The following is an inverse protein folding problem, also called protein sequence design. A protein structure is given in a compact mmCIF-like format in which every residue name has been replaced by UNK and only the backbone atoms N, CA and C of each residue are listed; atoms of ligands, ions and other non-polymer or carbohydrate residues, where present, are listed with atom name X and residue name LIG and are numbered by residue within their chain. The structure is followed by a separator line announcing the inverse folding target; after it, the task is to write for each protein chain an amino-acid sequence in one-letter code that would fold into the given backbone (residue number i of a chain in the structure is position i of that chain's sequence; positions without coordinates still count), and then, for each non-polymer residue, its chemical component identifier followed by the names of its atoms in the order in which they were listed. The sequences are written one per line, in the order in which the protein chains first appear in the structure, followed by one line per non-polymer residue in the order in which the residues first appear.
data_IF_917864005783
#
_entry.id   IF_917864005783
#
_cell.length_a   1.000
_cell.length_b   1.000
_cell.length_c   1.000
_cell.angle_alpha   90.00
_cell.angle_beta   90.00
_cell.angle_gamma   90.00
#
_symmetry.space_group_name_H-M   'P 1'
#
loop_
_entity.id
_entity.type
_entity.pdbx_description
1 polymer ?
#
# COMPACT_ATOMS: atom_id res chain seq x y z
N UNK A 1 33.74 -12.66 -60.83
CA UNK A 1 32.65 -11.58 -60.13
C UNK A 1 31.10 -11.96 -59.22
N UNK A 2 31.61 -12.65 -58.12
CA UNK A 2 30.53 -13.10 -57.45
C UNK A 2 30.89 -12.67 -56.11
N UNK A 3 31.74 -11.34 -55.90
CA UNK A 3 31.23 -11.47 -54.40
C UNK A 3 30.81 -10.05 -53.62
N UNK A 4 30.18 -9.31 -54.37
CA UNK A 4 29.32 -7.99 -54.17
C UNK A 4 27.80 -8.03 -53.51
N UNK A 5 27.24 -9.12 -54.61
CA UNK A 5 25.66 -9.72 -53.93
C UNK A 5 25.65 -10.69 -52.53
N UNK A 6 26.74 -11.43 -52.17
CA UNK A 6 26.54 -12.21 -50.73
C UNK A 6 26.77 -11.07 -49.62
N UNK A 7 27.13 -10.05 -49.78
CA UNK A 7 27.68 -9.08 -48.48
C UNK A 7 26.37 -8.16 -48.51
N UNK A 8 25.74 -7.80 -49.44
CA UNK A 8 23.93 -7.58 -49.60
C UNK A 8 23.24 -8.08 -48.83
N UNK A 9 23.22 -9.56 -48.89
CA UNK A 9 22.25 -10.29 -48.93
C UNK A 9 22.54 -10.65 -47.28
N UNK A 10 23.73 -10.38 -46.88
CA UNK A 10 24.29 -10.77 -45.44
C UNK A 10 23.75 -9.66 -44.29
N UNK A 11 24.04 -8.53 -44.85
CA UNK A 11 23.95 -7.13 -44.50
C UNK A 11 22.16 -7.34 -43.98
N UNK A 12 21.71 -7.72 -45.40
CA UNK A 12 19.81 -7.39 -45.41
C UNK A 12 19.87 -8.57 -44.44
N UNK A 13 20.07 -9.57 -44.24
CA UNK A 13 19.32 -10.71 -43.60
C UNK A 13 20.04 -10.12 -41.57
N UNK A 14 21.15 -9.86 -41.24
CA UNK A 14 21.00 -8.97 -40.60
C UNK A 14 20.59 -7.70 -39.91
N UNK A 15 20.37 -6.91 -40.66
CA UNK A 15 19.35 -5.55 -40.39
C UNK A 15 17.85 -6.44 -40.13
N UNK A 16 17.23 -7.45 -40.92
CA UNK A 16 16.33 -8.10 -40.47
C UNK A 16 15.45 -8.76 -39.16
N UNK A 17 16.84 -9.44 -38.99
CA UNK A 17 17.44 -10.53 -37.32
C UNK A 17 17.45 -9.33 -36.13
N UNK A 18 18.28 -7.87 -36.89
CA UNK A 18 17.98 -6.99 -35.69
C UNK A 18 16.36 -6.07 -35.33
N UNK A 19 16.01 -5.91 -36.51
CA UNK A 19 14.59 -4.98 -36.69
C UNK A 19 13.75 -6.48 -36.05
N UNK A 20 13.64 -8.11 -36.18
CA UNK A 20 12.92 -8.47 -35.69
C UNK A 20 12.84 -8.22 -34.43
N UNK A 21 13.97 -7.90 -33.43
CA UNK A 21 13.98 -8.12 -31.83
C UNK A 21 13.38 -6.51 -31.09
N UNK A 22 13.08 -5.45 -32.27
CA UNK A 22 12.06 -4.56 -31.77
C UNK A 22 10.90 -4.92 -32.22
N UNK A 23 10.32 -5.86 -31.01
CA UNK A 23 8.68 -6.29 -30.90
C UNK A 23 8.49 -7.06 -29.63
N UNK A 24 8.46 -6.95 -28.70
CA UNK A 24 8.00 -7.08 -27.62
C UNK A 24 8.75 -6.81 -26.59
N UNK A 25 8.20 -4.98 -26.14
CA UNK A 25 8.98 -4.51 -25.23
C UNK A 25 7.73 -5.43 -23.93
N UNK A 26 7.92 -5.77 -23.15
CA UNK A 26 6.88 -6.06 -21.97
C UNK A 26 7.33 -4.82 -21.35
N UNK A 27 5.95 -4.41 -21.07
CA UNK A 27 5.82 -3.29 -20.22
C UNK A 27 6.08 -3.66 -18.89
N UNK A 28 7.48 -3.19 -18.52
CA UNK A 28 8.46 -3.41 -17.03
C UNK A 28 7.22 -3.36 -15.76
N UNK A 29 6.50 -3.67 -15.24
CA UNK A 29 5.97 -3.18 -14.00
C UNK A 29 5.97 -2.64 -12.95
N UNK A 30 6.33 -1.67 -12.69
CA UNK A 30 6.63 -0.44 -11.58
C UNK A 30 5.86 -0.88 -10.37
N UNK A 31 6.63 -2.00 -9.84
CA UNK A 31 6.20 -2.17 -8.36
C UNK A 31 6.55 -1.48 -7.30
N UNK A 32 7.55 -0.41 -7.41
CA UNK A 32 7.89 0.53 -6.32
C UNK A 32 6.69 1.63 -6.33
N UNK A 33 5.94 2.09 -7.94
CA UNK A 33 4.71 2.59 -7.74
C UNK A 33 3.61 2.05 -6.85
N UNK A 34 3.47 0.52 -7.30
CA UNK A 34 2.90 0.14 -6.68
C UNK A 34 2.33 -0.15 -5.20
N UNK A 35 3.55 -0.53 -4.37
CA UNK A 35 3.66 -0.18 -2.76
C UNK A 35 3.49 1.06 -2.66
N UNK A 36 3.82 2.44 -3.25
CA UNK A 36 3.80 3.64 -2.89
C UNK A 36 1.89 3.78 -2.71
N UNK A 37 1.20 3.51 -4.00
CA UNK A 37 -0.36 3.57 -4.12
C UNK A 37 -0.98 2.73 -3.09
N UNK A 38 -0.53 1.39 -2.28
CA UNK A 38 -0.90 0.33 -1.85
C UNK A 38 -0.48 1.27 -0.37
N UNK A 39 -0.29 1.81 -0.14
CA UNK A 39 0.24 2.92 1.49
C UNK A 39 -1.01 4.01 1.24
N UNK A 40 -0.75 4.55 -0.04
CA UNK A 40 -1.86 5.21 -0.21
C UNK A 40 -3.46 5.04 -0.24
N UNK A 41 -3.63 3.57 -0.13
CA UNK A 41 -5.21 2.86 -0.01
C UNK A 41 -5.21 3.18 1.62
N UNK A 42 -4.14 2.59 2.07
CA UNK A 42 -4.37 2.88 3.68
C UNK A 42 -4.41 4.07 3.96
N UNK A 43 -3.84 5.14 3.84
CA UNK A 43 -3.59 6.33 4.02
C UNK A 43 -5.36 6.79 3.78
N UNK A 44 -5.90 6.54 2.97
CA UNK A 44 -7.25 6.96 2.33
C UNK A 44 -8.48 6.15 3.00
N UNK A 45 -8.11 5.14 4.15
CA UNK A 45 -9.04 4.24 4.90
C UNK A 45 -9.16 4.89 5.97
N UNK A 46 -8.28 5.65 6.86
CA UNK A 46 -8.29 6.60 7.94
C UNK A 46 -9.26 6.99 8.44
N UNK A 47 -10.16 6.30 9.38
CA UNK A 47 -11.04 6.74 10.13
C UNK A 47 -10.03 8.22 11.57
N UNK A 48 -11.15 8.69 12.36
CA UNK A 48 -10.71 9.91 12.78
C UNK A 48 -9.89 11.12 12.34
N UNK A 49 -9.07 11.66 13.27
CA UNK A 49 -8.72 13.06 13.02
C UNK A 49 -7.54 12.87 12.60
N UNK A 50 -7.43 13.33 11.23
CA UNK A 50 -6.69 12.91 9.79
C UNK A 50 -4.84 13.91 10.42
N UNK A 51 -3.57 12.89 10.10
CA UNK A 51 -2.54 14.13 10.33
C UNK A 51 -2.64 15.25 9.29
N UNK A 52 -1.73 16.33 9.56
CA UNK A 52 -1.62 17.17 8.62
C UNK A 52 -0.96 17.18 7.04
N UNK A 53 0.44 16.24 7.78
CA UNK A 53 0.58 16.10 6.03
C UNK A 53 0.37 14.79 5.74
N UNK A 54 -1.67 14.23 5.43
CA UNK A 54 -1.66 13.40 4.89
C UNK A 54 -1.89 13.90 3.62
N UNK A 55 -1.19 12.58 2.25
CA UNK A 55 -1.50 12.57 0.92
C UNK A 55 -2.47 12.62 0.54
N UNK A 56 -3.68 12.11 1.02
CA UNK A 56 -4.78 12.04 0.43
C UNK A 56 -6.33 13.02 0.64
N UNK A 57 -5.74 14.00 -0.25
CA UNK A 57 -6.14 15.50 0.30
C UNK A 57 -7.73 15.31 0.01
N UNK A 58 -8.42 14.38 -0.51
CA UNK A 58 -9.69 14.50 -0.52
C UNK A 58 -10.69 14.09 0.31
N UNK A 59 -9.85 13.21 1.72
CA UNK A 59 -10.54 12.80 2.88
C UNK A 59 -10.38 14.29 4.05
N UNK A 60 -10.92 14.21 4.74
CA UNK A 60 -11.40 14.84 6.12
C UNK A 60 -11.22 13.92 7.54
N UNK A 61 -11.34 14.94 8.35
CA UNK A 61 -11.55 14.40 9.74
C UNK A 61 -13.21 13.60 9.79
N UNK A 62 -13.16 12.20 10.24
CA UNK A 62 -14.64 11.70 10.86
C UNK A 62 -14.50 10.74 11.96
N UNK A 63 -15.75 10.26 12.33
CA UNK A 63 -15.59 9.33 13.46
C UNK A 63 -15.58 9.88 14.71
N UNK A 64 -15.53 11.23 14.71
CA UNK A 64 -14.90 12.07 15.56
C UNK A 64 -15.63 11.65 17.17
N UNK A 65 -16.46 11.00 16.85
CA UNK A 65 -17.28 10.71 18.46
C UNK A 65 -17.23 9.15 18.45
N UNK A 66 -16.72 8.32 17.97
CA UNK A 66 -16.48 7.14 18.47
C UNK A 66 -16.44 6.50 19.59
N UNK A 67 -17.20 5.64 20.71
CA UNK A 67 -16.95 5.33 21.70
C UNK A 67 -17.96 6.58 22.67
N UNK A 68 -17.85 7.54 22.07
CA UNK A 68 -18.02 8.65 23.33
C UNK A 68 -19.32 8.03 24.10
N UNK A 69 -19.99 7.52 23.60
CA UNK A 69 -21.78 7.32 24.45
C UNK A 69 -21.41 6.23 25.20
N UNK A 70 -20.33 5.27 24.99
CA UNK A 70 -19.97 4.01 25.79
C UNK A 70 -18.59 4.90 26.79
N UNK A 71 -18.52 5.67 26.84
CA UNK A 71 -17.46 6.57 27.88
C UNK A 71 -15.83 5.72 27.31
N UNK A 72 -15.59 5.81 26.41
CA UNK A 72 -14.20 5.48 25.94
C UNK A 72 -14.11 6.36 24.76
N UNK A 73 -12.46 6.46 24.24
CA UNK A 73 -12.28 7.09 22.95
C UNK A 73 -12.16 5.54 21.75
N UNK A 74 -12.45 5.60 21.12
CA UNK A 74 -12.58 4.73 20.07
C UNK A 74 -12.45 5.28 18.71
N UNK A 75 -11.45 6.53 18.96
CA UNK A 75 -11.41 7.86 17.21
C UNK A 75 -10.21 6.75 17.06
N UNK A 76 -9.87 6.83 15.54
CA UNK A 76 -8.94 6.53 15.35
C UNK A 76 -9.50 5.01 13.94
N UNK A 77 -8.51 4.62 13.64
CA UNK A 77 -8.17 2.99 12.82
C UNK A 77 -8.59 3.42 11.41
N UNK A 78 -9.15 1.62 11.01
CA UNK A 78 -9.04 1.93 9.57
C UNK A 78 -11.00 1.54 9.24
N UNK A 79 -11.51 2.58 8.15
CA UNK A 79 -12.50 1.74 7.47
C UNK A 79 -12.56 0.72 6.62
N UNK A 80 -13.26 -0.20 6.71
CA UNK A 80 -13.17 -1.96 6.49
C UNK A 80 -13.13 -1.87 5.03
N UNK A 81 -13.98 -1.25 4.26
CA UNK A 81 -13.88 -1.52 2.55
C UNK A 81 -14.77 -0.18 2.17
N UNK A 82 -15.29 -0.37 1.36
CA UNK A 82 -16.17 1.16 1.08
C UNK A 82 -17.53 1.37 1.74
N UNK A 83 -17.83 1.38 3.31
CA UNK A 83 -18.19 1.49 3.86
C UNK A 83 -17.74 2.29 5.33
N UNK A 84 -18.33 2.49 6.48
CA UNK A 84 -17.61 3.37 7.42
C UNK A 84 -17.87 2.64 8.57
N UNK A 85 -17.76 1.13 8.77
CA UNK A 85 -17.87 0.31 9.57
C UNK A 85 -15.77 0.20 10.23
N UNK A 86 -15.52 -0.16 11.64
CA UNK A 86 -14.16 -0.67 11.97
C UNK A 86 -15.00 -1.89 12.23
N UNK A 87 -14.58 -2.48 11.49
CA UNK A 87 -13.99 -4.58 11.91
C UNK A 87 -12.90 -4.61 12.26
N UNK A 88 -12.96 -4.89 13.61
CA UNK A 88 -11.65 -5.06 14.35
C UNK A 88 -11.09 -6.47 13.83
N UNK A 89 -11.56 -7.24 13.58
CA UNK A 89 -10.60 -8.53 13.10
C UNK A 89 -10.26 -8.33 11.32
N UNK A 90 -10.66 -8.27 10.34
CA UNK A 90 -9.99 -7.41 9.22
C UNK A 90 -9.32 -6.46 9.16
N UNK A 91 -9.19 -5.65 10.00
CA UNK A 91 -8.47 -4.61 10.27
C UNK A 91 -6.94 -4.95 11.43
N UNK A 92 -7.04 -5.99 12.18
CA UNK A 92 -6.01 -6.48 13.09
C UNK A 92 -5.50 -7.89 12.03
N UNK A 93 -5.86 -8.25 11.02
CA UNK A 93 -5.52 -9.36 10.12
C UNK A 93 -4.66 -8.20 9.04
N UNK A 94 -5.05 -7.26 8.71
CA UNK A 94 -4.41 -6.01 7.41
C UNK A 94 -3.11 -5.55 8.35
N UNK A 95 -3.30 -5.18 9.31
CA UNK A 95 -2.19 -4.73 9.92
C UNK A 95 -0.76 -5.94 10.32
N UNK A 96 -1.75 -6.93 11.03
CA UNK A 96 -0.43 -7.68 10.89
C UNK A 96 -0.03 -8.36 9.71
N UNK A 97 -0.40 -9.10 8.94
CA UNK A 97 -0.15 -8.85 7.17
C UNK A 97 1.12 -7.66 7.05
N UNK A 98 0.52 -6.58 7.15
CA UNK A 98 1.44 -4.97 6.24
C UNK A 98 2.95 -5.17 7.43
N UNK A 99 2.60 -5.45 8.48
CA UNK A 99 4.10 -5.80 9.98
C UNK A 99 5.12 -6.77 9.44
N UNK A 100 4.34 -8.09 9.23
CA UNK A 100 4.94 -9.04 8.54
C UNK A 100 6.02 -8.94 7.71
N UNK A 101 5.33 -8.01 6.64
CA UNK A 101 5.82 -7.58 4.94
C UNK A 101 6.87 -6.76 5.37
N UNK A 102 6.84 -6.07 6.02
CA UNK A 102 7.70 -4.62 6.61
C UNK A 102 9.20 -5.54 7.67
N UNK A 103 8.59 -6.81 8.30
CA UNK A 103 10.02 -7.65 8.64
C UNK A 103 10.75 -8.64 7.46
N UNK A 104 9.93 -8.81 6.52
CA UNK A 104 10.15 -10.03 5.65
C UNK A 104 11.02 -8.88 4.31
N UNK A 105 10.65 -8.01 4.45
CA UNK A 105 10.86 -7.04 2.55
C UNK A 105 11.92 -6.05 3.61
N UNK A 106 11.97 -5.47 4.47
CA UNK A 106 12.83 -4.85 5.21
C UNK A 106 13.38 -4.03 3.83
N UNK A 107 14.76 -4.69 3.43
CA UNK A 107 15.96 -4.17 2.53
C UNK A 107 14.78 -3.98 1.54
N UNK A 108 14.10 -4.01 0.58
CA UNK A 108 12.88 -3.70 -0.37
C UNK A 108 12.63 -2.88 0.04
N UNK A 109 11.90 -2.43 0.87
CA UNK A 109 10.70 -1.20 2.09
C UNK A 109 11.71 -0.17 2.34
N UNK A 110 13.30 -0.19 2.74
CA UNK A 110 14.02 0.94 2.66
C UNK A 110 14.55 1.30 0.93
N UNK A 111 14.72 0.55 0.65
CA UNK A 111 15.57 0.81 -0.69
C UNK A 111 14.18 1.67 -1.73
N UNK A 112 12.92 1.37 -1.14
CA UNK A 112 11.95 2.11 -2.16
C UNK A 112 11.69 3.41 -1.26
N UNK A 113 12.39 3.92 -0.27
CA UNK A 113 12.18 4.63 0.59
C UNK A 113 10.59 4.56 1.42
N UNK A 114 9.79 3.37 1.42
CA UNK A 114 8.75 3.14 1.50
C UNK A 114 8.48 2.28 3.18
N UNK A 115 9.87 1.90 4.10
CA UNK A 115 9.21 2.08 5.49
C UNK A 115 9.27 2.57 6.40
N UNK A 116 9.18 4.17 5.76
CA UNK A 116 8.14 5.42 6.55
C UNK A 116 6.90 5.52 6.73
N UNK A 117 6.38 5.27 5.52
CA UNK A 117 5.01 5.43 5.08
C UNK A 117 4.10 3.77 5.66
N UNK A 118 5.14 2.80 5.69
CA UNK A 118 4.69 1.03 5.78
C UNK A 118 4.44 1.73 7.42
N UNK A 119 5.17 2.41 8.58
CA UNK A 119 5.60 1.87 9.92
C UNK A 119 4.62 3.20 10.22
N UNK A 120 3.85 4.36 9.51
CA UNK A 120 2.97 5.19 9.60
C UNK A 120 1.60 4.35 9.91
N UNK A 121 1.35 3.65 8.64
CA UNK A 121 -0.10 2.96 8.45
C UNK A 121 0.15 1.32 9.68
N UNK A 122 1.26 1.07 10.11
CA UNK A 122 1.66 0.31 10.92
C UNK A 122 0.75 0.87 12.59
N UNK A 123 1.22 1.56 12.57
CA UNK A 123 1.13 2.84 13.71
C UNK A 123 -0.66 3.43 14.17
N UNK A 124 -1.01 3.44 12.71
CA UNK A 124 -2.28 3.97 12.66
C UNK A 124 -3.52 3.31 13.26
N UNK A 125 -3.34 1.76 12.60
CA UNK A 125 -4.17 0.68 13.08
C UNK A 125 -3.22 0.46 14.85
N UNK A 126 -2.33 -0.09 15.22
CA UNK A 126 -2.16 -0.38 16.57
C UNK A 126 -2.24 0.35 17.52
N UNK A 127 -2.45 1.86 17.23
CA UNK A 127 -2.94 3.09 18.14
C UNK A 127 -4.39 2.67 18.53
N UNK A 128 -4.87 2.75 17.25
CA UNK A 128 -6.48 2.31 17.58
C UNK A 128 -6.85 0.48 18.33
N UNK A 129 -5.86 -0.49 18.23
CA UNK A 129 -5.70 -1.46 18.89
C UNK A 129 -5.57 -1.06 20.56
N UNK A 130 -4.93 -0.55 20.92
CA UNK A 130 -4.61 0.47 22.31
C UNK A 130 -5.76 0.85 22.75
N UNK A 131 -6.38 1.99 22.03
CA UNK A 131 -7.95 2.40 22.61
C UNK A 131 -8.72 1.55 22.57
N UNK A 132 -9.14 0.36 21.74
CA UNK A 132 -9.82 -0.83 21.97
C UNK A 132 -9.80 -1.37 22.72
N UNK A 133 -8.79 -1.92 23.55
CA UNK A 133 -8.25 -2.50 24.73
C UNK A 133 -8.00 -1.77 25.70
N UNK A 134 -8.81 -1.07 26.68
CA UNK A 134 -8.96 -0.41 27.74
C UNK A 134 -8.64 -0.91 29.15
N UNK A 135 -8.83 -2.34 28.71
CA UNK A 135 -8.79 -3.01 30.37
C UNK A 135 -8.32 -4.47 30.39
N UNK A 136 -7.30 -5.04 30.60
CA UNK A 136 -6.92 -6.70 30.43
C UNK A 136 -7.78 -7.28 29.46
N UNK A 137 -8.92 -7.57 29.82
CA UNK A 137 -9.68 -8.49 29.73
C UNK A 137 -10.99 -7.91 28.76
N UNK A 138 -10.98 -6.59 27.88
CA UNK A 138 -12.40 -6.02 27.77
C UNK A 138 -11.53 -5.02 26.18
N UNK A 139 -12.17 -5.84 25.02
CA UNK A 139 -12.01 -5.40 23.62
C UNK A 139 -13.17 -5.38 22.88
N UNK A 140 -12.77 -4.00 22.57
CA UNK A 140 -13.92 -3.20 21.59
C UNK A 140 -13.31 -3.58 20.08
N UNK A 141 -14.27 -4.57 19.42
CA UNK A 141 -14.04 -5.43 18.53
C UNK A 141 -14.46 -4.99 17.45
N UNK A 142 -15.80 -3.56 17.06
CA UNK A 142 -16.30 -2.78 16.37
C UNK A 142 -16.83 -1.87 16.75
N UNK A 143 -16.94 -0.89 15.57
CA UNK A 143 -17.50 0.73 15.81
C UNK A 143 -18.29 0.59 14.46
N UNK A 144 -19.79 1.10 14.71
CA UNK A 144 -20.62 2.06 13.28
C UNK A 144 -20.88 3.21 13.12
#
# INVERSE_FOLDING_TARGET
MAGFGSWCVMLAMVVGVVGLKAGIAVAELDYGDAVDKSLMFMEAQRSGKLPINQRVKWRGDSGLRDGFLQGVDLVGGYYDAGDHVKFGLPMAYSVTMLSWGAIDYRREMVGLNQMGPTLAAIKWGTDYFIKAHPQPNVLWAQVF
#
